data_IF_993719707036
#
_entry.id   IF_993719707036
#
_cell.length_a   1.000
_cell.length_b   1.000
_cell.length_c   1.000
_cell.angle_alpha   90.00
_cell.angle_beta   90.00
_cell.angle_gamma   90.00
#
_symmetry.space_group_name_H-M   'P 1'
#
loop_
_entity.id
_entity.type
_entity.pdbx_description
1 polymer ?
#
# COMPACT_ATOMS: atom_id res chain seq x y z
N UNK A 1 -19.28 -26.53 -15.24
CA UNK A 1 -18.58 -25.61 -15.50
C UNK A 1 -17.24 -25.68 -15.38
N UNK A 2 -15.87 -25.84 -16.15
CA UNK A 2 -14.36 -25.94 -15.40
C UNK A 2 -14.04 -24.67 -15.58
N UNK A 3 -13.69 -24.00 -13.95
CA UNK A 3 -13.17 -22.98 -13.95
C UNK A 3 -11.85 -22.78 -14.32
N UNK A 4 -11.22 -21.90 -15.56
CA UNK A 4 -10.01 -21.98 -16.22
C UNK A 4 -9.11 -21.67 -15.11
N UNK A 5 -7.98 -22.41 -14.95
CA UNK A 5 -6.86 -22.51 -13.74
C UNK A 5 -6.06 -21.15 -14.80
N UNK A 6 -5.48 -20.50 -13.34
CA UNK A 6 -4.57 -19.64 -13.43
C UNK A 6 -3.73 -19.76 -14.52
N UNK A 7 -2.80 -18.67 -16.17
CA UNK A 7 -2.23 -19.23 -16.86
C UNK A 7 -0.78 -19.82 -16.31
N UNK A 8 -0.70 -19.57 -14.99
CA UNK A 8 0.58 -19.39 -14.35
C UNK A 8 0.95 -20.79 -13.36
N UNK A 9 0.18 -21.65 -13.68
CA UNK A 9 0.55 -22.98 -12.81
C UNK A 9 1.58 -23.80 -13.01
N UNK A 10 2.00 -23.46 -14.40
CA UNK A 10 3.21 -24.25 -14.70
C UNK A 10 4.26 -23.39 -14.64
N UNK A 11 4.73 -22.00 -14.93
CA UNK A 11 5.49 -21.25 -14.85
C UNK A 11 6.60 -20.94 -13.70
N UNK A 12 7.86 -20.75 -13.63
CA UNK A 12 8.35 -20.20 -12.98
C UNK A 12 8.87 -19.06 -13.12
N UNK A 13 8.39 -18.17 -12.00
CA UNK A 13 8.94 -16.60 -12.19
C UNK A 13 10.29 -16.54 -12.65
N UNK A 14 10.84 -15.74 -13.82
CA UNK A 14 11.94 -15.30 -13.98
C UNK A 14 12.84 -14.47 -13.02
N UNK A 15 11.98 -13.21 -12.05
CA UNK A 15 12.88 -12.76 -11.24
C UNK A 15 11.37 -12.12 -10.19
N UNK A 16 12.33 -11.82 -8.66
CA UNK A 16 11.26 -11.32 -7.96
C UNK A 16 10.29 -10.46 -8.13
N UNK A 17 10.74 -9.95 -9.38
CA UNK A 17 9.41 -8.57 -9.47
C UNK A 17 8.27 -9.38 -10.41
N UNK A 18 8.40 -10.21 -11.18
CA UNK A 18 7.14 -11.16 -11.76
C UNK A 18 6.91 -12.12 -10.98
N UNK A 19 7.68 -12.80 -9.61
CA UNK A 19 7.00 -13.20 -8.88
C UNK A 19 5.86 -12.18 -7.68
N UNK A 20 6.35 -11.40 -7.55
CA UNK A 20 5.49 -10.00 -6.67
C UNK A 20 4.01 -9.97 -7.89
N UNK A 21 4.41 -9.60 -8.90
CA UNK A 21 2.86 -9.14 -9.92
C UNK A 21 1.95 -10.68 -9.70
N UNK A 22 2.25 -11.81 -9.15
CA UNK A 22 1.66 -13.31 -9.84
C UNK A 22 0.95 -13.43 -8.56
N UNK A 23 1.40 -12.86 -7.59
CA UNK A 23 1.20 -12.87 -5.96
C UNK A 23 0.07 -11.67 -5.95
N UNK A 24 0.13 -11.05 -6.31
CA UNK A 24 -0.25 -9.18 -6.44
C UNK A 24 -1.92 -9.88 -7.48
N UNK A 25 -1.85 -10.21 -8.26
CA UNK A 25 -2.68 -10.77 -9.16
C UNK A 25 -4.03 -12.37 -8.22
N UNK A 26 -3.42 -12.92 -7.58
CA UNK A 26 -3.88 -14.12 -6.56
C UNK A 26 -4.63 -12.84 -5.67
N UNK A 27 -3.78 -11.93 -4.71
CA UNK A 27 -3.98 -11.48 -3.72
C UNK A 27 -5.30 -10.55 -3.69
N UNK A 28 -5.26 -9.74 -5.29
CA UNK A 28 -6.82 -9.09 -5.63
C UNK A 28 -7.86 -10.33 -5.92
N UNK A 29 -7.68 -11.22 -6.74
CA UNK A 29 -9.00 -11.83 -6.82
C UNK A 29 -9.14 -12.33 -5.90
N UNK A 30 -8.91 -12.43 -4.23
CA UNK A 30 -9.16 -13.19 -3.25
C UNK A 30 -10.13 -12.34 -2.47
N UNK A 31 -9.41 -10.64 -2.70
CA UNK A 31 -9.76 -9.62 -2.31
C UNK A 31 -11.48 -9.10 -2.81
N UNK A 32 -11.27 -9.62 -3.89
CA UNK A 32 -13.17 -9.16 -4.49
C UNK A 32 -13.69 -10.38 -4.15
N UNK A 33 -13.35 -11.59 -3.88
CA UNK A 33 -14.32 -12.24 -3.16
C UNK A 33 -15.11 -11.83 -1.76
N UNK A 34 -14.36 -11.34 -1.09
CA UNK A 34 -14.27 -10.86 -0.01
C UNK A 34 -15.44 -9.32 -0.47
N UNK A 35 -15.02 -8.32 -0.64
CA UNK A 35 -15.61 -6.62 -1.44
C UNK A 35 -15.81 -6.62 -2.50
N UNK A 36 -16.59 -6.54 -3.21
CA UNK A 36 -16.51 -6.10 -4.85
C UNK A 36 -16.14 -4.35 -4.68
N UNK A 37 -15.85 -4.21 -6.08
CA UNK A 37 -15.15 -2.99 -6.72
C UNK A 37 -16.30 -1.66 -6.31
N UNK A 38 -17.68 -2.36 -6.58
CA UNK A 38 -18.74 -1.32 -6.37
C UNK A 38 -19.21 -1.48 -4.90
N UNK A 39 -19.06 -2.02 -4.29
CA UNK A 39 -19.07 -2.11 -2.60
C UNK A 39 -17.56 -0.99 -2.28
N UNK A 40 -16.71 -1.07 -2.78
CA UNK A 40 -15.85 -0.56 -2.60
C UNK A 40 -16.50 1.27 -2.95
N UNK A 41 -16.08 1.50 -4.04
CA UNK A 41 -17.04 3.00 -4.70
C UNK A 41 -18.19 3.11 -3.71
N UNK A 42 -19.02 2.62 -3.24
CA UNK A 42 -19.90 2.88 -2.41
C UNK A 42 -19.39 3.33 -1.31
N UNK A 43 -18.20 3.16 -0.13
CA UNK A 43 -17.77 3.26 0.68
C UNK A 43 -16.65 4.07 0.56
N UNK A 44 -16.26 4.66 -0.35
CA UNK A 44 -15.85 6.24 -0.70
C UNK A 44 -16.80 6.93 -0.75
N UNK A 45 -18.15 7.00 -0.68
CA UNK A 45 -19.22 8.34 -0.54
C UNK A 45 -19.07 8.75 1.04
N UNK A 46 -18.42 7.50 2.08
CA UNK A 46 -18.38 7.79 3.80
C UNK A 46 -16.70 8.16 4.12
N UNK A 47 -15.79 8.32 2.96
CA UNK A 47 -14.32 8.98 3.24
C UNK A 47 -14.04 10.40 3.19
N UNK A 48 -13.65 10.96 4.17
CA UNK A 48 -13.57 12.74 3.85
C UNK A 48 -12.62 12.60 2.17
N UNK A 49 -12.10 13.79 2.15
CA UNK A 49 -11.35 14.14 1.05
C UNK A 49 -10.34 13.62 1.41
N UNK A 50 -9.38 13.19 0.09
CA UNK A 50 -7.91 13.02 0.24
C UNK A 50 -6.94 14.21 0.96
N UNK A 51 -6.20 14.11 1.52
CA UNK A 51 -5.33 14.87 1.94
C UNK A 51 -4.32 15.59 0.48
N UNK A 52 -3.80 16.55 0.80
CA UNK A 52 -2.99 17.15 -0.26
C UNK A 52 -1.56 16.58 -0.26
N UNK A 53 -1.49 15.45 -0.23
CA UNK A 53 0.01 14.77 -0.06
C UNK A 53 1.45 15.78 -0.60
N UNK A 54 0.85 16.31 -2.08
CA UNK A 54 2.29 17.31 -2.35
C UNK A 54 2.00 18.29 -1.86
N UNK A 55 1.08 19.24 -1.54
CA UNK A 55 1.06 20.22 -0.67
C UNK A 55 1.95 20.57 0.72
N UNK A 56 1.53 19.11 1.42
CA UNK A 56 2.17 18.65 2.52
C UNK A 56 3.68 18.93 2.75
N UNK A 57 4.14 18.41 1.33
CA UNK A 57 5.88 18.30 0.99
C UNK A 57 6.44 19.21 0.72
N UNK A 58 5.44 20.15 -0.51
CA UNK A 58 5.94 21.75 -0.63
C UNK A 58 5.96 22.35 0.56
N UNK A 59 4.62 22.51 1.31
CA UNK A 59 4.88 23.45 2.32
C UNK A 59 5.23 23.29 4.03
N UNK A 60 6.19 21.91 3.86
CA UNK A 60 6.68 21.32 5.08
C UNK A 60 7.03 22.76 5.70
N UNK A 61 6.57 22.62 7.09
CA UNK A 61 8.06 23.33 8.29
C UNK A 61 9.45 23.56 8.25
N UNK A 62 9.71 21.94 8.23
CA UNK A 62 10.94 21.68 8.22
C UNK A 62 11.46 21.49 6.57
N UNK A 63 12.60 22.32 6.33
CA UNK A 63 13.07 21.61 4.73
C UNK A 63 14.22 21.06 4.93
N UNK A 64 14.54 19.80 4.00
CA UNK A 64 13.67 19.34 2.77
C UNK A 64 12.35 18.97 3.22
N UNK A 65 10.76 19.04 2.89
CA UNK A 65 9.79 17.94 3.33
C UNK A 65 10.25 16.39 3.86
N UNK A 66 10.07 15.92 4.61
CA UNK A 66 10.51 14.40 4.96
C UNK A 66 9.12 13.63 5.01
N UNK A 67 9.10 12.15 3.95
CA UNK A 67 8.33 11.19 4.06
C UNK A 67 8.83 10.28 4.62
N UNK A 68 8.22 10.13 6.02
CA UNK A 68 8.76 8.80 6.96
C UNK A 68 7.99 7.59 6.51
N UNK A 69 8.82 6.52 7.02
CA UNK A 69 8.42 5.10 5.78
C UNK A 69 7.88 4.40 7.22
N UNK A 70 6.95 3.61 7.69
CA UNK A 70 6.46 2.44 8.29
C UNK A 70 6.40 1.47 7.84
N UNK A 71 7.52 0.21 7.96
CA UNK A 71 8.12 -0.38 6.97
C UNK A 71 8.24 -1.86 8.56
N UNK A 72 7.74 -2.56 8.54
CA UNK A 72 8.08 -3.57 9.79
C UNK A 72 9.12 -4.85 9.19
N UNK A 73 9.28 -5.74 7.41
CA UNK A 73 10.03 -6.04 7.48
C UNK A 73 10.23 -5.81 5.91
N UNK A 74 11.47 -6.25 5.06
CA UNK A 74 11.95 -6.44 3.61
C UNK A 74 12.79 -7.87 3.35
N UNK A 75 12.72 -7.85 2.21
CA UNK A 75 13.06 -9.42 1.68
C UNK A 75 14.27 -9.45 1.67
N UNK A 76 14.99 -8.28 1.76
CA UNK A 76 16.78 -8.21 1.80
C UNK A 76 16.67 -8.20 3.10
N UNK A 77 16.56 -8.01 4.38
CA UNK A 77 16.84 -7.70 5.99
C UNK A 77 16.53 -8.33 6.26
N UNK A 78 14.44 -9.35 6.27
CA UNK A 78 14.32 -9.80 7.16
C UNK A 78 13.48 -8.60 7.92
N UNK A 79 12.95 -9.44 9.04
CA UNK A 79 12.31 -8.32 10.05
C UNK A 79 13.16 -7.12 10.66
N UNK A 80 12.62 -5.98 10.48
CA UNK A 80 13.62 -4.76 10.61
C UNK A 80 13.45 -4.10 11.82
N UNK A 81 12.49 -4.36 12.54
CA UNK A 81 11.48 -4.12 13.78
C UNK A 81 11.00 -5.18 14.30
N UNK A 82 11.24 -5.60 15.73
CA UNK A 82 10.32 -6.63 16.19
C UNK A 82 9.54 -6.20 17.00
N UNK A 83 9.12 -5.12 17.62
CA UNK A 83 8.32 -4.53 18.79
C UNK A 83 7.66 -3.23 17.40
N UNK A 84 7.06 -3.92 16.67
CA UNK A 84 6.54 -3.26 15.94
C UNK A 84 4.75 -2.67 16.24
N UNK A 85 4.99 -1.07 16.72
CA UNK A 85 3.67 -0.03 16.94
C UNK A 85 3.28 0.56 16.11
N UNK A 86 2.68 0.25 14.97
CA UNK A 86 2.18 1.23 14.04
C UNK A 86 1.79 2.88 14.18
N UNK A 87 0.89 2.92 15.17
CA UNK A 87 0.29 3.53 15.97
C UNK A 87 1.31 4.79 16.87
N UNK A 88 2.49 3.96 17.54
CA UNK A 88 3.31 4.82 18.47
C UNK A 88 4.21 5.52 16.99
N UNK A 89 4.47 4.74 16.31
CA UNK A 89 5.74 5.08 14.82
C UNK A 89 5.11 6.01 14.16
N UNK A 90 4.15 6.43 14.36
CA UNK A 90 3.16 7.25 13.39
C UNK A 90 3.07 8.37 14.18
N UNK A 91 2.76 8.16 15.46
CA UNK A 91 2.94 9.75 16.48
C UNK A 91 3.62 10.48 16.70
N UNK A 92 5.23 9.34 16.52
CA UNK A 92 5.99 9.39 16.73
C UNK A 92 7.14 10.24 15.70
N UNK A 93 6.50 10.08 14.52
CA UNK A 93 6.89 10.69 13.15
C UNK A 93 5.92 12.16 12.65
N UNK A 94 5.08 12.01 13.49
CA UNK A 94 4.42 13.60 13.48
C UNK A 94 4.86 14.60 14.09
N UNK A 95 4.80 14.08 15.66
CA UNK A 95 5.74 14.91 16.25
C UNK A 95 7.36 15.59 16.31
N UNK A 96 7.85 14.59 15.35
CA UNK A 96 9.49 14.87 14.85
C UNK A 96 9.47 15.79 13.58
N UNK A 97 8.38 16.38 13.47
CA UNK A 97 7.76 17.21 12.25
C UNK A 97 7.88 16.22 10.51
N UNK A 98 7.25 15.34 10.32
CA UNK A 98 7.43 14.44 9.37
C UNK A 98 6.32 15.23 8.50
N UNK A 99 6.03 15.29 7.07
CA UNK A 99 5.02 15.87 6.56
C UNK A 99 4.17 14.79 5.63
N UNK A 100 4.56 13.89 5.78
CA UNK A 100 3.60 12.66 5.48
C UNK A 100 4.38 11.40 5.95
N UNK A 101 3.69 10.29 5.86
CA UNK A 101 4.13 9.04 5.86
C UNK A 101 3.73 7.85 4.78
N UNK A 102 4.49 7.34 4.61
CA UNK A 102 4.45 6.34 3.47
C UNK A 102 4.54 5.13 4.82
N UNK A 103 3.10 4.26 4.75
CA UNK A 103 3.05 2.61 4.90
C UNK A 103 3.04 1.41 4.20
N UNK A 104 3.96 0.57 3.99
CA UNK A 104 3.90 -0.50 3.87
C UNK A 104 2.08 -1.52 3.98
N UNK A 105 1.75 -1.89 2.75
CA UNK A 105 0.91 -2.69 2.60
C UNK A 105 0.69 -4.13 1.93
N UNK A 106 1.95 -4.37 1.50
CA UNK A 106 2.43 -5.67 1.05
C UNK A 106 2.26 -6.80 2.28
N UNK A 107 2.14 -8.05 2.06
CA UNK A 107 1.64 -8.28 3.33
C UNK A 107 3.36 -10.10 2.92
N UNK A 108 2.99 -10.37 2.15
CA UNK A 108 4.19 -11.38 1.63
C UNK A 108 5.42 -10.89 1.90
N UNK A 109 5.92 -9.67 1.10
CA UNK A 109 7.19 -9.13 1.23
C UNK A 109 7.57 -8.36 1.86
N UNK A 110 6.91 -7.85 2.95
CA UNK A 110 7.06 -6.68 3.78
C UNK A 110 6.51 -7.00 4.79
N UNK A 111 5.33 -7.66 5.04
CA UNK A 111 4.56 -8.06 6.57
C UNK A 111 4.00 -6.75 6.91
N UNK A 112 3.37 -5.90 5.75
CA UNK A 112 2.27 -5.07 5.96
C UNK A 112 1.04 -5.54 5.53
N UNK A 113 0.11 -4.70 6.05
CA UNK A 113 -1.71 -4.86 5.48
C UNK A 113 -2.19 -3.54 5.45
N UNK A 114 -3.39 -3.55 4.86
CA UNK A 114 -4.09 -2.80 4.57
C UNK A 114 -4.82 -2.09 6.42
N UNK A 115 -4.89 -3.15 7.20
CA UNK A 115 -4.95 -2.82 8.57
C UNK A 115 -4.01 -1.82 9.61
N UNK A 116 -2.56 -2.50 8.98
CA UNK A 116 -1.82 -1.41 9.64
C UNK A 116 -1.76 0.50 8.73
N UNK A 117 -2.22 0.06 7.85
CA UNK A 117 -2.36 1.54 7.03
C UNK A 117 -3.37 2.47 7.68
N UNK A 118 -5.01 1.39 7.98
CA UNK A 118 -6.32 2.29 8.98
C UNK A 118 -5.62 2.55 10.18
N UNK A 119 -4.68 1.50 10.78
CA UNK A 119 -4.51 1.65 12.52
C UNK A 119 -3.76 3.58 12.16
N UNK A 120 -2.28 3.48 10.98
CA UNK A 120 -1.91 5.04 11.30
C UNK A 120 -2.75 6.08 11.05
N UNK A 121 -3.64 5.42 10.26
CA UNK A 121 -4.72 6.95 10.16
C UNK A 121 -5.31 7.22 10.93
N UNK A 122 -5.63 6.38 12.14
CA UNK A 122 -6.37 6.74 13.05
C UNK A 122 -5.57 7.47 14.65
N UNK A 123 -4.12 7.44 14.07
CA UNK A 123 -3.31 7.83 14.82
C UNK A 123 -2.48 9.16 14.75
N UNK A 124 -2.49 9.36 13.05
CA UNK A 124 -1.88 10.88 12.42
C UNK A 124 -3.17 11.52 11.41
N UNK A 125 -2.79 12.91 11.84
CA UNK A 125 -3.34 13.59 10.77
C UNK A 125 -2.64 14.09 9.52
N UNK A 126 -1.67 13.11 9.59
CA UNK A 126 -0.38 13.69 8.18
C UNK A 126 -1.23 12.85 7.14
N UNK A 127 -0.52 13.58 5.97
CA UNK A 127 -1.62 12.67 4.75
C UNK A 127 -0.47 11.08 4.86
N UNK A 128 -1.26 10.03 4.29
CA UNK A 128 -0.62 9.18 4.21
C UNK A 128 -0.28 8.34 2.78
N UNK A 129 0.55 7.55 2.14
CA UNK A 129 1.05 7.16 0.94
C UNK A 129 0.82 5.69 1.46
N UNK A 130 0.07 5.00 0.76
CA UNK A 130 0.05 3.87 0.71
C UNK A 130 0.49 2.92 -0.26
N UNK A 131 2.06 2.60 0.22
CA UNK A 131 3.03 1.88 -0.32
C UNK A 131 3.17 0.39 -1.04
N UNK A 132 2.41 -0.01 -2.09
CA UNK A 132 2.50 -1.48 -2.57
C UNK A 132 2.49 -1.46 -3.92
N UNK A 133 2.56 -2.87 -3.95
CA UNK A 133 2.77 -2.66 -6.06
C UNK A 133 1.43 -2.67 -6.35
N UNK A 134 0.84 -1.71 -6.91
CA UNK A 134 -0.13 -1.65 -7.86
C UNK A 134 0.00 -1.68 -9.17
N UNK A 135 -1.08 -2.98 -9.62
CA UNK A 135 -1.31 -3.60 -10.12
C UNK A 135 -2.85 -3.27 -11.39
N UNK A 136 -3.77 -2.51 -10.02
CA UNK A 136 -4.90 -2.75 -10.66
C UNK A 136 -5.96 -1.41 -9.69
N UNK A 137 -6.64 -1.03 -10.96
CA UNK A 137 -7.04 0.39 -9.90
C UNK A 137 -8.32 -0.16 -8.55
N UNK A 138 -8.64 -1.26 -8.72
CA UNK A 138 -9.05 -2.22 -7.64
C UNK A 138 -8.73 -1.60 -5.76
N UNK A 139 -7.01 -2.04 -5.91
CA UNK A 139 -6.20 -1.63 -5.00
C UNK A 139 -5.99 -0.27 -4.82
N UNK A 140 -6.09 0.57 -5.61
CA UNK A 140 -6.53 1.67 -5.22
C UNK A 140 -7.52 2.06 -4.85
N UNK A 141 -9.17 1.72 -4.82
CA UNK A 141 -10.20 1.89 -4.35
C UNK A 141 -9.75 1.51 -2.92
N UNK A 142 -9.12 -0.15 -2.70
CA UNK A 142 -9.35 -0.51 -1.24
C UNK A 142 -8.27 0.62 -0.64
N UNK A 143 -6.95 1.06 -1.26
CA UNK A 143 -6.16 2.24 -0.15
C UNK A 143 -6.82 2.96 0.30
N UNK A 144 -7.78 4.06 -0.82
CA UNK A 144 -8.55 4.71 -0.71
C UNK A 144 -9.23 4.59 0.47
N UNK A 145 -10.18 3.35 0.82
CA UNK A 145 -11.21 3.15 1.73
C UNK A 145 -10.71 3.06 3.03
N UNK A 146 -8.93 2.52 2.71
CA UNK A 146 -8.22 2.22 4.12
C UNK A 146 -7.83 3.26 4.50
N UNK A 147 -7.33 4.80 3.86
CA UNK A 147 -7.13 5.61 5.35
C UNK A 147 -5.76 6.18 4.45
N UNK A 148 -5.40 5.56 2.80
CA UNK A 148 -4.81 6.57 2.31
C UNK A 148 -5.00 7.45 1.21
N UNK A 149 -4.09 8.91 1.30
CA UNK A 149 -4.10 9.76 0.46
C UNK A 149 -3.94 9.92 -0.89
N UNK A 150 -2.55 8.70 -1.36
CA UNK A 150 -1.80 8.47 -2.46
C UNK A 150 -1.93 7.59 -1.96
N UNK A 151 -1.31 6.66 -3.25
CA UNK A 151 -0.68 5.40 -3.72
C UNK A 151 0.41 5.47 -4.28
N UNK A 152 1.82 4.41 -3.89
CA UNK A 152 3.33 4.40 -4.97
C UNK A 152 2.72 3.66 -6.29
N UNK A 153 2.75 4.40 -7.21
CA UNK A 153 2.61 3.64 -8.73
C UNK A 153 4.00 3.41 -9.54
N UNK A 154 4.72 2.04 -9.55
CA UNK A 154 6.02 1.99 -10.17
C UNK A 154 5.28 1.36 -11.23
N UNK A 155 5.75 1.99 -12.42
CA UNK A 155 4.95 1.27 -13.68
C UNK A 155 5.76 0.36 -14.21
N UNK A 156 5.61 -0.54 -13.63
CA UNK A 156 5.75 -2.41 -13.84
C UNK A 156 5.71 -2.66 -15.69
N UNK A 157 6.51 -2.26 -16.66
CA UNK A 157 6.70 -2.67 -17.78
C UNK A 157 6.91 -3.80 -17.87
N UNK A 158 5.96 -5.05 -17.98
CA UNK A 158 5.52 -6.24 -18.46
C UNK A 158 6.39 -6.65 -19.76
N UNK A 159 7.46 -6.98 -19.95
CA UNK A 159 8.13 -7.11 -21.28
C UNK A 159 6.98 -7.24 -21.77
N UNK A 160 6.64 -6.55 -23.21
CA UNK A 160 5.64 -6.53 -24.32
C UNK A 160 6.37 -8.06 -24.94
N UNK A 161 5.01 -9.24 -25.19
CA UNK A 161 5.93 -10.74 -25.84
C UNK A 161 6.38 -10.25 -27.48
N UNK A 162 6.98 -9.76 -28.15
CA UNK A 162 7.46 -9.74 -29.91
C UNK A 162 7.23 -10.57 -29.99
#
# INVERSE_FOLDING_TARGET
MCIRDSPHREAKAKNILEEIVWHKDTEIKNFKKIISLEDLIKKLDKVDPPKDFLKSILHSKIKPGVIAEIKKASPSKGVIREDFNPKEIASCYERSGASCISVLTDKRFFQGSYEILQEVRRATNLPLLCKDFIISAYQIYKARVSGADAVSYTHLTLPTKA
#
